data_IF_960800913884
#
_entry.id   IF_960800913884
#
_cell.length_a   1.000
_cell.length_b   1.000
_cell.length_c   1.000
_cell.angle_alpha   90.00
_cell.angle_beta   90.00
_cell.angle_gamma   90.00
#
_symmetry.space_group_name_H-M   'P 1'
#
loop_
_entity.id
_entity.type
_entity.pdbx_description
1 polymer ?
#
# COMPACT_ATOMS: atom_id res chain seq x y z
N UNK A 1 19.66 -3.31 -16.77
CA UNK A 1 18.49 -4.25 -17.43
C UNK A 1 17.63 -5.15 -16.00
N UNK A 2 16.82 -5.33 -16.34
CA UNK A 2 15.26 -4.81 -17.02
C UNK A 2 15.06 -2.93 -17.11
N UNK A 3 15.46 -2.15 -15.77
CA UNK A 3 15.15 -1.31 -15.23
C UNK A 3 15.31 0.05 -15.95
N UNK A 4 16.29 0.13 -16.80
CA UNK A 4 16.76 0.87 -17.68
C UNK A 4 16.88 0.74 -19.27
N UNK A 5 16.09 -0.24 -19.73
CA UNK A 5 15.66 -0.30 -20.76
C UNK A 5 14.34 -1.45 -21.11
N UNK A 6 14.17 -2.31 -21.42
CA UNK A 6 12.87 -2.78 -21.85
C UNK A 6 11.81 -3.17 -20.75
N UNK A 7 12.35 -3.10 -19.22
CA UNK A 7 11.34 -2.89 -18.39
C UNK A 7 11.08 -1.63 -17.65
N UNK A 8 11.58 -0.47 -18.60
CA UNK A 8 11.54 0.71 -18.06
C UNK A 8 9.85 1.00 -18.55
N UNK A 9 9.25 1.78 -18.06
CA UNK A 9 7.86 2.28 -17.94
C UNK A 9 8.06 4.00 -17.03
N UNK A 10 7.15 4.96 -17.63
CA UNK A 10 7.49 6.01 -17.54
C UNK A 10 6.27 6.05 -15.90
N UNK A 11 6.83 6.48 -14.74
CA UNK A 11 5.88 6.61 -13.61
C UNK A 11 4.97 7.17 -13.29
N UNK A 12 5.11 8.36 -13.89
CA UNK A 12 4.41 9.55 -13.65
C UNK A 12 4.75 10.64 -13.31
N UNK A 13 3.91 11.15 -12.01
CA UNK A 13 4.02 11.76 -10.72
C UNK A 13 3.60 11.61 -9.72
N UNK A 14 4.41 11.50 -8.62
CA UNK A 14 4.37 11.40 -7.41
C UNK A 14 3.98 12.04 -6.38
N UNK A 15 2.83 12.27 -5.86
CA UNK A 15 2.64 13.67 -5.21
C UNK A 15 2.75 12.82 -3.41
N UNK A 16 3.08 13.84 -2.79
CA UNK A 16 3.19 13.46 -0.87
C UNK A 16 2.35 14.90 -0.56
N UNK A 17 1.51 15.30 0.56
CA UNK A 17 1.10 16.25 1.82
C UNK A 17 1.24 14.98 3.06
N UNK A 18 1.34 16.19 3.69
CA UNK A 18 1.28 16.30 4.93
C UNK A 18 -0.34 16.70 5.70
N UNK A 19 -0.73 15.72 6.24
CA UNK A 19 -1.74 16.12 7.48
C UNK A 19 -1.39 16.70 8.92
N UNK A 20 -1.45 17.36 9.24
CA UNK A 20 -1.19 18.05 10.99
C UNK A 20 -2.73 17.90 11.22
N UNK A 21 -2.18 18.17 13.16
CA UNK A 21 -3.19 18.45 13.93
C UNK A 21 -4.50 17.32 14.38
N UNK A 22 -4.10 16.07 13.02
CA UNK A 22 -5.03 14.69 14.14
C UNK A 22 -5.07 14.79 15.00
N UNK A 23 -6.15 13.98 15.98
CA UNK A 23 -6.46 13.44 17.26
C UNK A 23 -6.25 12.21 16.91
N UNK A 24 -5.21 11.35 18.32
CA UNK A 24 -5.67 10.42 18.33
C UNK A 24 -6.75 9.35 18.31
N UNK A 25 -6.96 7.79 18.10
CA UNK A 25 -7.81 7.23 17.84
C UNK A 25 -9.48 7.92 17.22
N UNK A 26 -8.86 8.79 15.92
CA UNK A 26 -9.94 9.58 15.45
C UNK A 26 -10.04 9.02 14.14
N UNK A 27 -11.11 8.69 13.71
CA UNK A 27 -10.95 8.54 12.15
C UNK A 27 -11.51 9.94 11.31
N UNK A 28 -10.64 9.89 9.98
CA UNK A 28 -10.85 11.37 9.34
C UNK A 28 -11.24 10.95 7.75
N UNK A 29 -11.63 11.84 7.25
CA UNK A 29 -12.11 11.55 5.99
C UNK A 29 -11.51 12.46 4.57
N UNK A 30 -10.60 12.25 3.54
CA UNK A 30 -10.05 12.45 2.61
C UNK A 30 -9.67 12.26 0.82
N UNK A 31 -9.73 13.11 0.27
CA UNK A 31 -9.29 12.96 -1.19
C UNK A 31 -8.10 13.78 -1.43
N UNK A 32 -7.91 13.41 -2.55
CA UNK A 32 -6.97 13.64 -3.65
C UNK A 32 -7.43 14.02 -5.16
N UNK A 33 -6.29 14.99 -5.81
CA UNK A 33 -6.78 15.65 -7.06
C UNK A 33 -6.86 17.30 -6.97
N UNK A 34 -7.17 18.00 -7.82
CA UNK A 34 -7.30 19.47 -8.45
C UNK A 34 -8.85 19.29 -9.41
N UNK A 35 -9.43 20.89 -9.11
CA UNK A 35 -10.68 21.39 -10.01
C UNK A 35 -10.12 20.93 -11.54
N UNK A 36 -8.86 20.95 -11.85
CA UNK A 36 -8.11 20.70 -13.59
C UNK A 36 -8.45 19.26 -14.14
N UNK A 37 -8.13 18.18 -12.95
CA UNK A 37 -8.01 16.78 -13.50
C UNK A 37 -8.77 15.81 -12.91
N UNK A 38 -9.73 16.26 -12.11
CA UNK A 38 -10.78 16.04 -10.79
C UNK A 38 -10.39 15.52 -9.71
N UNK A 39 -10.99 15.34 -8.66
CA UNK A 39 -10.68 14.83 -7.65
C UNK A 39 -11.16 13.36 -7.16
N UNK A 40 -10.53 12.39 -6.46
CA UNK A 40 -10.72 10.87 -6.22
C UNK A 40 -12.07 10.91 -5.69
N UNK A 41 -12.43 9.92 -5.54
CA UNK A 41 -13.68 8.98 -4.51
C UNK A 41 -12.91 9.34 -3.12
N UNK A 42 -13.75 10.03 -2.07
CA UNK A 42 -13.40 10.03 -0.69
C UNK A 42 -12.89 8.99 -0.15
N UNK A 43 -12.00 8.82 0.88
CA UNK A 43 -11.54 7.50 1.67
C UNK A 43 -11.38 7.89 3.15
N UNK A 44 -11.78 7.24 4.17
CA UNK A 44 -11.99 7.69 5.71
C UNK A 44 -10.21 6.60 6.19
N UNK A 45 -10.11 6.98 7.04
CA UNK A 45 -8.71 6.30 7.65
C UNK A 45 -8.77 6.67 9.23
N UNK A 46 -8.08 6.04 9.89
CA UNK A 46 -8.48 6.18 11.52
C UNK A 46 -6.20 6.34 11.94
N UNK A 47 -6.71 7.38 12.94
CA UNK A 47 -5.42 7.64 13.74
C UNK A 47 -4.96 6.21 14.58
N UNK A 48 -3.93 6.28 14.88
CA UNK A 48 -3.32 5.05 15.98
C UNK A 48 -3.99 5.75 17.10
N UNK A 49 -3.74 5.48 18.79
CA UNK A 49 -3.93 5.89 19.89
C UNK A 49 -3.36 6.40 20.26
N UNK A 50 -3.13 7.36 21.40
CA UNK A 50 -1.95 8.21 21.48
C UNK A 50 -0.69 6.64 22.42
N UNK A 51 0.19 7.81 22.59
CA UNK A 51 1.43 6.71 22.88
C UNK A 51 1.13 6.79 24.42
N UNK A 52 0.95 5.33 24.89
CA UNK A 52 1.01 5.26 25.91
C UNK A 52 -0.27 5.01 27.20
N UNK A 53 -1.15 4.90 25.89
CA UNK A 53 -2.74 5.41 26.22
C UNK A 53 -3.49 4.06 25.92
N UNK A 54 -3.35 3.54 25.17
CA UNK A 54 -4.04 1.93 24.71
C UNK A 54 -3.34 1.32 24.21
N UNK A 55 -3.90 -0.18 23.92
CA UNK A 55 -3.04 -1.49 23.11
C UNK A 55 -3.05 -0.58 21.89
N UNK A 56 -2.06 -1.03 21.02
CA UNK A 56 -1.94 -0.77 19.76
C UNK A 56 -1.92 -2.22 18.63
N UNK A 57 -2.50 -2.50 17.84
CA UNK A 57 -2.99 -3.61 17.12
C UNK A 57 -1.91 -3.25 15.62
N UNK A 58 -0.82 -4.53 15.34
CA UNK A 58 -0.37 -4.05 14.02
C UNK A 58 -0.18 -5.64 13.14
N UNK A 59 -0.36 -5.30 11.28
CA UNK A 59 -0.01 -6.82 10.95
C UNK A 59 1.30 -6.40 10.48
N UNK A 60 2.28 -7.14 10.36
CA UNK A 60 3.56 -7.55 10.01
C UNK A 60 3.42 -8.75 8.73
N UNK A 61 4.46 -8.14 7.85
CA UNK A 61 4.87 -9.38 6.82
C UNK A 61 5.44 -8.81 6.06
N UNK A 62 6.31 -9.87 4.96
CA UNK A 62 7.56 -9.21 4.35
C UNK A 62 7.03 -10.21 2.80
N UNK A 63 7.88 -10.31 2.23
CA UNK A 63 7.68 -11.07 0.56
C UNK A 63 6.29 -11.17 -0.05
N UNK A 64 5.47 -10.20 0.23
CA UNK A 64 4.02 -10.42 -0.46
C UNK A 64 4.20 -10.26 -2.19
N UNK A 65 5.04 -9.46 -2.31
CA UNK A 65 4.61 -9.29 -4.29
C UNK A 65 3.64 -8.83 -4.67
N UNK A 66 2.94 -9.49 -5.48
CA UNK A 66 2.29 -9.00 -6.40
C UNK A 66 1.56 -10.02 -7.25
N UNK A 67 0.32 -10.26 -8.02
CA UNK A 67 -0.12 -11.10 -8.81
C UNK A 67 -1.02 -10.63 -9.53
N UNK A 68 -1.86 -10.96 -10.86
CA UNK A 68 -2.90 -10.43 -11.69
C UNK A 68 -4.49 -11.31 -10.55
N UNK A 69 -5.72 -10.27 -11.16
CA UNK A 69 -6.51 -10.74 -10.55
C UNK A 69 -7.47 -11.22 -11.84
N UNK A 70 -6.99 -11.31 -13.10
CA UNK A 70 -7.41 -12.34 -13.89
C UNK A 70 -6.36 -13.35 -14.83
N UNK A 71 -6.67 -13.91 -15.70
CA UNK A 71 -5.75 -14.90 -16.34
C UNK A 71 -4.36 -14.64 -16.67
N UNK A 72 -4.25 -13.00 -16.84
CA UNK A 72 -3.01 -12.40 -17.36
C UNK A 72 -1.29 -13.24 -16.89
N UNK A 73 -0.64 -12.95 -17.52
CA UNK A 73 0.67 -13.75 -17.04
C UNK A 73 1.50 -12.33 -17.35
N UNK A 74 2.23 -12.35 -15.78
CA UNK A 74 3.23 -11.11 -15.99
C UNK A 74 4.58 -12.11 -15.70
N UNK A 75 5.80 -10.66 -15.13
CA UNK A 75 6.88 -10.80 -14.67
C UNK A 75 6.76 -11.41 -13.24
N UNK A 76 7.77 -12.31 -12.88
CA UNK A 76 7.08 -12.86 -11.37
C UNK A 76 6.10 -12.77 -10.71
N UNK A 77 5.30 -13.43 -10.36
CA UNK A 77 3.88 -13.89 -10.18
C UNK A 77 3.70 -14.37 -8.81
N UNK A 78 3.19 -13.73 -7.39
CA UNK A 78 3.00 -14.50 -6.36
C UNK A 78 1.35 -14.45 -6.21
N UNK A 79 0.94 -15.53 -5.85
CA UNK A 79 -0.22 -15.83 -6.10
C UNK A 79 -0.51 -15.61 -4.61
N UNK A 80 0.25 -15.78 -3.47
CA UNK A 80 -0.18 -15.36 -2.00
C UNK A 80 -0.23 -13.98 -1.76
N UNK A 81 -0.02 -13.22 -2.59
CA UNK A 81 0.03 -11.80 -2.32
C UNK A 81 -2.06 -11.40 -2.81
N UNK A 82 -2.57 -11.92 -3.28
CA UNK A 82 -4.24 -11.89 -2.98
C UNK A 82 -4.49 -12.28 -1.84
N UNK A 83 -4.30 -13.78 -1.43
CA UNK A 83 -4.30 -14.09 -0.23
C UNK A 83 -4.16 -13.30 0.70
N UNK A 84 -2.78 -12.97 0.96
CA UNK A 84 -2.82 -12.03 2.39
C UNK A 84 -3.65 -10.93 2.46
N UNK A 85 -3.16 -10.01 0.78
CA UNK A 85 -4.11 -8.73 1.08
C UNK A 85 -5.76 -9.36 1.41
N UNK A 86 -6.65 -9.96 0.80
CA UNK A 86 -7.73 -10.52 1.33
C UNK A 86 -8.01 -10.78 3.06
N UNK A 87 -6.70 -11.46 3.27
CA UNK A 87 -6.79 -11.64 4.82
C UNK A 87 -6.50 -10.57 5.52
N UNK A 88 -5.94 -9.27 5.43
CA UNK A 88 -5.38 -8.03 6.05
C UNK A 88 -6.57 -7.29 5.94
N UNK A 89 -7.53 -7.19 5.13
CA UNK A 89 -8.41 -6.79 4.39
C UNK A 89 -9.53 -7.04 5.67
N UNK A 90 -9.95 -8.10 5.23
CA UNK A 90 -10.57 -8.65 6.29
C UNK A 90 -10.67 -8.49 7.92
N UNK A 91 -9.33 -8.51 8.28
CA UNK A 91 -8.55 -8.10 9.48
C UNK A 91 -8.97 -6.61 9.76
N UNK A 92 -8.49 -5.60 9.07
CA UNK A 92 -9.29 -4.39 9.22
C UNK A 92 -10.56 -4.26 9.46
N UNK A 93 -11.60 -4.94 9.38
CA UNK A 93 -13.13 -4.93 9.59
C UNK A 93 -13.12 -5.02 11.08
N UNK A 94 -12.30 -5.95 11.26
CA UNK A 94 -12.75 -5.22 13.23
C UNK A 94 -12.33 -4.16 13.72
N UNK A 95 -11.87 -3.34 13.26
CA UNK A 95 -11.57 -1.84 13.53
C UNK A 95 -10.48 -1.53 14.21
N UNK A 96 -9.27 -2.89 14.68
CA UNK A 96 -8.68 -3.31 15.41
C UNK A 96 -6.59 -2.75 15.04
N UNK A 97 -6.99 -2.77 13.48
CA UNK A 97 -5.48 -2.93 12.92
C UNK A 97 -5.10 -1.02 12.58
N UNK A 98 -4.30 -0.92 13.62
CA UNK A 98 -3.88 0.65 13.34
C UNK A 98 -2.73 0.98 13.03
N UNK A 99 -1.89 -0.24 12.02
CA UNK A 99 -0.93 0.11 10.87
C UNK A 99 -0.88 -1.92 10.60
N UNK A 100 0.26 -1.53 9.38
CA UNK A 100 0.66 -2.63 8.72
C UNK A 100 2.08 -2.02 8.27
N UNK A 101 3.06 -3.25 8.26
CA UNK A 101 4.60 -3.01 8.26
C UNK A 101 4.73 -4.63 7.49
N UNK A 102 5.25 -3.71 6.21
CA UNK A 102 5.90 -4.77 5.01
C UNK A 102 7.34 -4.38 5.07
N UNK A 103 7.99 -5.68 5.73
CA UNK A 103 9.26 -5.50 6.24
C UNK A 103 9.92 -6.15 4.81
N UNK A 104 10.27 -5.76 3.70
CA UNK A 104 10.94 -5.45 2.91
C UNK A 104 10.43 -6.82 1.58
N UNK A 105 11.16 -6.80 0.16
CA UNK A 105 10.44 -7.57 -1.02
C UNK A 105 8.97 -7.62 -1.40
N UNK A 106 9.12 -5.96 -1.61
CA UNK A 106 7.71 -5.64 -2.02
C UNK A 106 6.84 -6.02 -2.78
N UNK A 107 7.35 -5.95 -4.26
CA UNK A 107 6.29 -5.73 -5.28
C UNK A 107 7.02 -6.90 -6.13
N UNK A 108 8.13 -7.43 -6.00
CA UNK A 108 9.39 -8.00 -6.75
C UNK A 108 9.01 -7.32 -8.53
N UNK A 109 8.78 -6.24 -8.48
CA UNK A 109 8.67 -5.57 -10.04
C UNK A 109 10.11 -5.95 -10.45
N UNK A 110 11.55 -5.58 -9.71
CA UNK A 110 12.57 -6.08 -10.19
C UNK A 110 13.10 -5.56 -11.79
N UNK A 111 12.91 -4.57 -11.44
CA UNK A 111 13.19 -3.94 -12.92
C UNK A 111 11.71 -3.62 -13.93
N UNK A 112 10.47 -4.02 -13.43
CA UNK A 112 9.57 -4.17 -14.98
C UNK A 112 9.03 -2.74 -13.86
N UNK A 113 9.18 -1.67 -14.27
CA UNK A 113 8.52 -0.56 -13.32
C UNK A 113 7.22 -0.39 -13.83
N UNK A 114 6.16 -1.06 -14.48
CA UNK A 114 4.75 -0.54 -14.16
C UNK A 114 4.45 -1.77 -13.35
N UNK A 115 5.18 -2.62 -12.70
CA UNK A 115 4.32 -3.45 -11.83
C UNK A 115 4.55 -2.86 -10.23
N UNK A 116 5.01 -1.25 -10.38
CA UNK A 116 5.23 -0.95 -8.93
C UNK A 116 3.69 -0.10 -8.81
N UNK A 117 2.78 0.47 -10.22
CA UNK A 117 1.55 0.42 -10.00
C UNK A 117 0.90 -0.75 -9.84
N UNK A 118 0.83 -1.90 -10.05
CA UNK A 118 -0.14 -3.09 -9.98
C UNK A 118 -0.03 -2.99 -8.42
N UNK A 119 1.03 -3.23 -7.96
CA UNK A 119 0.63 -3.38 -6.32
C UNK A 119 0.69 -2.54 -5.95
N UNK A 120 0.98 -1.38 -6.16
CA UNK A 120 0.08 -0.34 -5.66
C UNK A 120 -1.88 0.16 -5.48
N UNK A 121 -2.20 -0.34 -6.72
CA UNK A 121 -2.93 -0.93 -6.96
C UNK A 121 -3.74 -2.08 -5.71
N UNK A 122 -3.31 -3.10 -5.90
CA UNK A 122 -3.17 -4.29 -5.20
C UNK A 122 -3.26 -3.75 -3.38
N UNK A 123 -2.92 -3.40 -2.67
CA UNK A 123 -2.77 -2.91 -1.91
C UNK A 123 -3.17 -1.54 -1.19
N UNK A 124 -4.02 -0.66 -2.44
CA UNK A 124 -4.84 0.08 -2.10
C UNK A 124 -5.44 -0.08 -0.85
N UNK A 125 -6.83 -1.12 -1.20
CA UNK A 125 -7.97 -1.09 0.01
C UNK A 125 -7.22 -1.40 1.44
N UNK A 126 -6.08 -1.42 1.37
CA UNK A 126 -5.39 -1.20 3.24
C UNK A 126 -4.56 -0.39 2.92
N UNK A 127 -3.65 0.64 2.43
CA UNK A 127 -2.86 1.51 2.44
C UNK A 127 -3.44 2.81 2.65
N UNK A 128 -4.69 2.84 2.21
CA UNK A 128 -5.58 4.40 2.01
C UNK A 128 -6.27 3.68 3.47
N UNK A 129 -6.65 2.95 4.27
CA UNK A 129 -7.29 3.49 5.56
C UNK A 129 -6.16 2.90 6.55
N UNK A 130 -5.32 2.88 7.03
CA UNK A 130 -4.32 2.71 8.12
C UNK A 130 -2.92 3.06 7.25
N UNK A 131 -1.85 3.09 8.18
CA UNK A 131 -0.42 3.56 7.82
C UNK A 131 0.22 2.27 7.08
N UNK A 132 0.95 2.04 6.14
CA UNK A 132 1.69 1.37 5.43
C UNK A 132 2.89 1.27 5.70
N UNK A 133 3.59 0.95 6.43
CA UNK A 133 4.85 1.02 6.50
C UNK A 133 5.76 0.02 5.82
N UNK A 134 7.20 0.73 5.13
CA UNK A 134 7.52 -0.57 4.06
C UNK A 134 8.87 -0.45 4.89
N UNK A 135 9.94 -1.62 4.82
CA UNK A 135 11.60 -1.65 4.79
C UNK A 135 11.71 -2.20 3.18
N UNK A 136 13.00 -1.88 3.59
CA UNK A 136 13.78 -1.96 1.98
C UNK A 136 14.43 -3.68 1.97
N UNK A 137 13.93 -4.51 0.83
CA UNK A 137 14.14 -5.92 1.21
C UNK A 137 15.83 -5.83 0.10
N UNK A 138 16.15 -6.92 -0.78
CA UNK A 138 17.27 -7.17 -1.68
C UNK A 138 16.78 -6.96 -2.83
N UNK A 139 15.12 -7.28 -2.57
CA UNK A 139 14.63 -6.87 -4.63
C UNK A 139 14.20 -5.49 -4.69
N UNK A 140 14.20 -4.85 -3.45
CA UNK A 140 14.68 -3.20 -3.89
C UNK A 140 15.71 -1.97 -4.23
N UNK A 141 16.95 -3.27 -3.68
CA UNK A 141 18.25 -2.42 -4.06
C UNK A 141 18.87 -2.77 -4.56
#
# INVERSE_FOLDING_TARGET
>A
SPAKDFGWHDPGYIHSAVMTGLQPSQSYDYRYGSDSVGWSDTVKFRTPPAAGLDETSFVIYGDMGKAPLDPSVEHYIQPGSIAVTKAVAKEMQTGKVDSIFHIGDISYATGFLVEWDFFLHLIRPLASQVSYMTAIGNHER
#
